data_IF_827523376140
#
_entry.id   IF_827523376140
#
_cell.length_a   1.000
_cell.length_b   1.000
_cell.length_c   1.000
_cell.angle_alpha   90.00
_cell.angle_beta   90.00
_cell.angle_gamma   90.00
#
_symmetry.space_group_name_H-M   'P 1'
#
loop_
_entity.id
_entity.type
_entity.pdbx_description
1 polymer ?
#
# COMPACT_ATOMS: atom_id res chain seq x y z
N UNK A 1 -15.15 41.71 -30.78
CA UNK A 1 -15.55 40.24 -31.37
C UNK A 1 -17.16 40.65 -31.96
N UNK A 2 -16.97 39.51 -32.66
CA UNK A 2 -18.39 39.32 -33.34
C UNK A 2 -19.26 38.58 -32.97
N UNK A 3 -20.49 38.72 -32.35
CA UNK A 3 -21.46 36.95 -31.44
C UNK A 3 -21.36 35.80 -32.43
N UNK A 4 -21.12 36.22 -33.26
CA UNK A 4 -21.76 35.56 -34.82
C UNK A 4 -20.63 34.34 -35.06
N UNK A 5 -19.43 34.89 -34.87
CA UNK A 5 -18.01 34.41 -34.46
C UNK A 5 -18.02 33.00 -33.41
N UNK A 6 -18.42 33.65 -32.45
CA UNK A 6 -18.13 33.23 -30.96
C UNK A 6 -19.13 31.40 -31.11
N UNK A 7 -20.30 31.45 -31.79
CA UNK A 7 -21.14 30.31 -31.84
C UNK A 7 -20.41 29.23 -32.95
N UNK A 8 -19.80 29.97 -33.89
CA UNK A 8 -19.46 29.30 -34.83
C UNK A 8 -18.21 28.20 -34.08
N UNK A 9 -17.91 29.11 -33.70
CA UNK A 9 -16.05 28.45 -32.93
C UNK A 9 -16.69 27.50 -31.60
N UNK A 10 -17.90 27.44 -31.20
CA UNK A 10 -18.64 26.92 -30.16
C UNK A 10 -19.03 25.02 -30.99
N UNK A 11 -19.62 25.76 -32.11
CA UNK A 11 -20.36 24.38 -32.92
C UNK A 11 -19.01 23.77 -33.33
N UNK A 12 -17.92 24.18 -33.88
CA UNK A 12 -17.09 23.25 -34.01
C UNK A 12 -15.99 22.66 -33.14
N UNK A 13 -16.12 23.20 -31.94
CA UNK A 13 -15.53 22.69 -29.95
C UNK A 13 -16.29 21.47 -29.95
N UNK A 14 -17.64 21.31 -30.42
CA UNK A 14 -18.22 20.07 -29.82
C UNK A 14 -18.04 19.13 -30.94
N UNK A 15 -18.27 19.41 -31.93
CA UNK A 15 -17.61 18.07 -33.36
C UNK A 15 -16.40 17.64 -32.78
N UNK A 16 -15.38 18.61 -32.50
CA UNK A 16 -14.42 17.34 -31.92
C UNK A 16 -14.18 16.92 -30.94
N UNK A 17 -15.01 17.24 -29.58
CA UNK A 17 -15.42 16.81 -28.64
C UNK A 17 -15.75 15.56 -28.57
N UNK A 18 -16.63 15.17 -29.69
CA UNK A 18 -17.18 13.99 -29.83
C UNK A 18 -16.05 12.98 -30.72
N UNK A 19 -15.06 13.22 -31.48
CA UNK A 19 -14.64 12.44 -32.03
C UNK A 19 -13.71 12.02 -31.01
N UNK A 20 -13.46 12.53 -30.10
CA UNK A 20 -12.13 12.29 -28.93
C UNK A 20 -12.25 11.32 -28.17
N UNK A 21 -13.83 11.38 -27.63
CA UNK A 21 -15.16 10.57 -26.86
C UNK A 21 -14.96 8.78 -27.99
N UNK A 22 -15.36 9.21 -29.12
CA UNK A 22 -15.23 8.00 -29.77
C UNK A 22 -13.40 7.56 -30.06
N UNK A 23 -12.65 8.01 -29.79
CA UNK A 23 -11.28 7.61 -30.24
C UNK A 23 -10.77 6.75 -28.32
N UNK A 24 -11.26 7.05 -27.91
CA UNK A 24 -11.48 6.93 -26.49
C UNK A 24 -11.87 5.76 -26.20
N UNK A 25 -12.97 5.38 -26.52
CA UNK A 25 -13.56 4.30 -26.39
C UNK A 25 -12.78 2.86 -27.34
N UNK A 26 -12.25 2.71 -28.15
CA UNK A 26 -11.31 2.24 -29.08
C UNK A 26 -10.28 2.47 -28.21
N UNK A 27 -9.68 2.89 -27.74
CA UNK A 27 -8.37 2.63 -26.58
C UNK A 27 -8.47 1.46 -26.37
N UNK A 28 -7.98 0.38 -26.28
CA UNK A 28 -7.57 -0.67 -25.55
C UNK A 28 -6.54 -0.03 -24.77
N UNK A 29 -6.87 0.26 -23.49
CA UNK A 29 -5.99 1.03 -22.50
C UNK A 29 -4.95 -0.82 -22.03
N UNK A 30 -4.28 -0.48 -23.30
CA UNK A 30 -2.65 -1.66 -22.47
C UNK A 30 -2.01 -0.59 -21.76
N UNK A 31 -2.37 -1.07 -20.30
CA UNK A 31 -1.53 -0.68 -19.39
C UNK A 31 -0.45 -1.13 -20.37
N UNK A 32 0.74 -0.02 -20.19
CA UNK A 32 2.33 -0.43 -20.86
C UNK A 32 2.89 -1.33 -19.84
N UNK A 33 3.19 -2.44 -19.84
CA UNK A 33 4.17 -3.01 -18.80
C UNK A 33 5.41 -2.03 -18.73
N UNK A 34 5.62 -1.43 -17.48
CA UNK A 34 6.74 -0.86 -17.34
C UNK A 34 7.68 -1.79 -17.72
N UNK A 35 8.63 -1.93 -19.04
CA UNK A 35 10.00 -2.61 -19.37
C UNK A 35 11.28 -2.28 -17.79
N UNK A 36 11.20 -3.04 -17.14
CA UNK A 36 11.83 -2.34 -16.36
C UNK A 36 13.66 -2.26 -16.66
N UNK A 37 14.03 -2.73 -17.95
CA UNK A 37 14.99 -2.22 -19.49
C UNK A 37 15.00 -0.83 -19.23
N UNK A 38 13.78 -0.22 -19.25
CA UNK A 38 13.97 1.12 -19.66
C UNK A 38 14.29 2.35 -18.83
N UNK A 39 14.48 1.66 -17.54
CA UNK A 39 15.16 2.65 -16.25
C UNK A 39 16.26 2.88 -16.51
N UNK A 40 17.11 3.92 -16.19
CA UNK A 40 18.17 4.98 -16.09
C UNK A 40 18.75 3.67 -15.60
N UNK A 41 20.24 3.69 -16.11
CA UNK A 41 21.48 2.80 -15.42
C UNK A 41 21.75 3.03 -13.77
N UNK A 42 21.87 4.62 -13.37
CA UNK A 42 21.61 4.54 -11.89
C UNK A 42 20.58 3.92 -11.07
N UNK A 43 19.53 4.49 -11.56
CA UNK A 43 18.33 3.43 -10.96
C UNK A 43 18.50 2.28 -11.13
N UNK A 44 18.90 0.89 -12.01
CA UNK A 44 18.80 -0.43 -11.98
C UNK A 44 20.44 -0.57 -10.97
N UNK A 45 21.48 0.28 -11.02
CA UNK A 45 22.37 -0.14 -9.88
C UNK A 45 22.30 -0.16 -8.27
N UNK A 46 21.21 1.08 -8.31
CA UNK A 46 20.62 1.25 -7.16
C UNK A 46 19.91 0.50 -6.61
N UNK A 47 19.21 -0.33 -7.14
CA UNK A 47 18.28 -1.14 -6.99
C UNK A 47 18.90 -2.44 -6.59
N UNK A 48 20.03 -3.08 -7.28
CA UNK A 48 20.74 -4.09 -6.96
C UNK A 48 21.59 -3.50 -5.59
N UNK A 49 22.34 -2.41 -5.32
CA UNK A 49 22.55 -2.51 -4.07
C UNK A 49 21.36 -2.67 -3.00
N UNK A 50 20.05 -2.10 -3.51
CA UNK A 50 19.24 -2.18 -1.84
C UNK A 50 18.61 -3.71 -2.09
N UNK A 51 18.72 -4.07 -3.26
CA UNK A 51 18.44 -5.70 -2.78
C UNK A 51 19.46 -6.16 -2.04
N UNK A 52 20.46 -5.94 -2.77
CA UNK A 52 22.10 -7.14 -2.21
C UNK A 52 22.40 -6.91 -0.26
N UNK A 53 21.56 -5.63 0.17
CA UNK A 53 21.73 -5.62 0.99
C UNK A 53 20.80 -6.76 1.95
N UNK A 54 21.55 -7.23 3.39
CA UNK A 54 20.69 -8.38 4.17
C UNK A 54 19.55 -7.76 4.57
N UNK A 55 18.53 -8.63 4.46
CA UNK A 55 16.97 -8.90 5.35
C UNK A 55 16.89 -8.02 5.98
N UNK A 56 15.98 -6.87 6.42
CA UNK A 56 15.56 -6.19 7.97
C UNK A 56 14.96 -7.07 8.63
N UNK A 57 13.69 -7.17 8.30
CA UNK A 57 12.91 -8.01 8.75
C UNK A 57 12.97 -9.55 9.39
N UNK A 58 12.88 -10.04 9.99
CA UNK A 58 13.48 -11.56 10.36
C UNK A 58 11.67 -12.27 9.46
N UNK A 59 11.74 -13.26 10.15
CA UNK A 59 10.88 -14.57 9.34
C UNK A 59 9.86 -13.92 10.14
N UNK A 60 9.32 -13.87 11.39
CA UNK A 60 8.53 -13.24 12.45
C UNK A 60 7.73 -12.35 11.82
N UNK A 61 8.56 -10.81 12.19
CA UNK A 61 8.33 -9.96 11.47
C UNK A 61 7.90 -9.74 10.41
N UNK A 62 8.21 -10.46 9.27
CA UNK A 62 7.33 -10.18 7.96
C UNK A 62 6.40 -11.53 8.07
N UNK A 63 5.85 -12.67 8.82
CA UNK A 63 4.86 -13.24 8.74
C UNK A 63 4.07 -12.27 9.40
N UNK A 64 4.35 -11.40 10.45
CA UNK A 64 3.27 -9.95 11.16
C UNK A 64 2.78 -9.24 10.20
N UNK A 65 3.69 -9.12 9.20
CA UNK A 65 3.44 -8.09 8.08
C UNK A 65 2.66 -8.51 7.27
N UNK A 66 2.83 -9.51 6.91
CA UNK A 66 1.87 -10.46 5.78
C UNK A 66 0.61 -10.53 6.26
N UNK A 67 0.32 -10.98 7.63
CA UNK A 67 -0.83 -11.33 8.23
C UNK A 67 -1.63 -9.84 8.25
N UNK A 68 -1.25 -8.57 8.73
CA UNK A 68 -1.89 -7.42 9.07
C UNK A 68 -1.76 -7.00 7.56
N UNK A 69 -1.34 -7.28 6.57
CA UNK A 69 -1.41 -6.26 5.52
C UNK A 69 -2.69 -7.37 4.95
N UNK A 70 -2.86 -8.20 4.74
CA UNK A 70 -4.30 -9.21 4.58
C UNK A 70 -5.37 -8.90 5.35
N UNK A 71 -5.41 -8.43 6.46
CA UNK A 71 -6.10 -7.80 6.96
C UNK A 71 -6.40 -6.31 6.61
N UNK A 72 -5.65 -5.62 6.25
CA UNK A 72 -5.77 -4.10 5.31
C UNK A 72 -6.76 -4.27 4.42
N UNK A 73 -5.73 -5.01 3.42
CA UNK A 73 -5.95 -5.04 2.12
C UNK A 73 -6.03 -6.64 1.76
N UNK A 74 -7.84 -7.27 2.13
CA UNK A 74 -8.01 -8.72 2.02
C UNK A 74 -8.32 -8.85 0.83
N UNK A 75 -8.37 -9.97 -0.19
CA UNK A 75 -8.74 -10.42 -1.11
C UNK A 75 -9.99 -10.36 -1.34
N UNK A 76 -10.49 -9.81 -2.61
CA UNK A 76 -11.75 -9.49 -2.75
C UNK A 76 -12.21 -10.35 -4.20
N UNK A 77 -13.42 -10.11 -5.04
CA UNK A 77 -13.86 -10.69 -5.95
C UNK A 77 -12.71 -10.45 -7.56
N UNK A 78 -12.69 -9.15 -7.32
CA UNK A 78 -11.62 -8.39 -8.07
C UNK A 78 -10.38 -8.18 -8.34
N UNK A 79 -10.05 -8.18 -7.04
CA UNK A 79 -8.42 -7.82 -6.44
C UNK A 79 -7.78 -9.15 -5.92
N UNK A 80 -6.36 -9.27 -5.80
CA UNK A 80 -5.78 -10.01 -5.16
C UNK A 80 -5.53 -9.50 -3.43
N UNK A 81 -5.31 -10.30 -2.58
CA UNK A 81 -4.72 -9.49 -1.18
C UNK A 81 -3.04 -8.85 -1.31
N UNK A 82 -3.09 -8.19 -0.46
CA UNK A 82 -1.90 -7.49 -0.02
C UNK A 82 -0.61 -8.81 -0.11
N UNK A 83 -0.67 -10.02 0.29
CA UNK A 83 0.64 -10.71 0.21
C UNK A 83 0.40 -11.62 -1.28
N UNK A 84 -0.30 -11.21 -2.30
CA UNK A 84 -0.53 -11.97 -3.71
C UNK A 84 -0.22 -10.48 -4.17
N UNK A 85 -0.24 -9.08 -3.99
CA UNK A 85 0.40 -8.34 -4.66
C UNK A 85 1.58 -7.72 -4.28
N UNK A 86 2.54 -8.32 -3.45
CA UNK A 86 3.84 -8.82 -2.46
C UNK A 86 3.78 -7.24 -2.02
N UNK A 87 3.13 -6.88 -1.51
CA UNK A 87 3.29 -5.66 -0.61
C UNK A 87 4.07 -6.02 0.50
N UNK A 88 4.35 -7.17 1.10
CA UNK A 88 5.40 -7.45 2.72
C UNK A 88 6.63 -7.21 1.84
N UNK A 89 7.00 -7.37 0.86
CA UNK A 89 8.33 -7.50 0.06
C UNK A 89 8.44 -5.81 -0.20
N UNK A 90 7.59 -5.10 -0.94
CA UNK A 90 7.85 -4.05 -0.44
C UNK A 90 8.10 -3.01 0.76
N UNK A 91 7.03 -3.59 1.36
CA UNK A 91 7.83 -2.53 2.74
C UNK A 91 8.99 -2.77 3.04
N UNK A 92 9.80 -4.50 2.78
CA UNK A 92 11.04 -4.48 3.14
C UNK A 92 11.91 -3.72 1.73
N UNK A 93 11.51 -3.73 1.50
CA UNK A 93 12.23 -2.36 -0.03
C UNK A 93 12.58 -1.23 0.93
N UNK A 94 10.88 -0.81 0.99
CA UNK A 94 10.72 1.01 1.31
C UNK A 94 11.84 0.95 2.64
N UNK A 95 11.96 0.30 3.17
CA UNK A 95 12.69 0.54 5.37
C UNK A 95 14.06 0.31 5.01
N UNK A 96 14.35 -0.03 3.84
CA UNK A 96 15.95 -0.34 3.54
C UNK A 96 16.04 0.87 1.96
N UNK A 97 15.22 1.51 1.76
CA UNK A 97 15.19 2.69 0.90
C UNK A 97 15.34 3.97 2.05
N UNK A 98 14.49 3.75 2.80
CA UNK A 98 13.45 4.99 4.18
C UNK A 98 14.25 4.79 5.01
N UNK A 99 15.19 4.80 5.83
CA UNK A 99 15.33 4.14 6.88
C UNK A 99 14.85 4.98 8.25
N UNK A 100 14.51 6.14 7.77
CA UNK A 100 13.26 6.16 9.38
C UNK A 100 11.91 5.65 9.22
N UNK A 101 11.70 4.98 8.19
CA UNK A 101 10.39 3.84 8.47
C UNK A 101 11.08 2.45 9.67
N UNK A 102 12.18 2.25 9.96
CA UNK A 102 12.99 1.15 10.55
C UNK A 102 12.37 1.15 11.76
N UNK A 103 12.44 2.04 12.73
CA UNK A 103 12.20 2.06 14.02
C UNK A 103 10.69 1.99 14.55
N UNK A 104 9.87 3.35 13.50
CA UNK A 104 8.72 3.02 13.91
C UNK A 104 7.88 1.46 13.29
N UNK A 105 8.10 0.94 12.27
CA UNK A 105 7.56 -0.08 12.08
C UNK A 105 7.96 -0.76 12.92
N UNK A 106 9.47 -1.43 13.61
CA UNK A 106 10.07 -2.54 14.11
C UNK A 106 9.26 -2.15 15.47
N UNK A 107 8.94 -1.04 15.71
CA UNK A 107 8.70 -0.88 17.26
C UNK A 107 7.04 -1.35 17.66
N UNK A 108 6.19 -0.74 16.03
CA UNK A 108 5.09 -1.50 16.17
C UNK A 108 4.49 -2.76 16.13
N UNK A 109 5.21 -3.23 15.13
CA UNK A 109 5.38 -4.84 15.20
C UNK A 109 5.49 -5.61 16.14
N UNK A 110 6.36 -5.01 17.11
CA UNK A 110 6.96 -5.88 18.99
C UNK A 110 5.65 -5.03 19.68
N UNK A 111 5.22 -3.92 19.40
CA UNK A 111 3.99 -3.41 19.77
C UNK A 111 2.67 -4.40 20.30
N UNK A 112 2.74 -4.88 18.63
CA UNK A 112 1.35 -5.20 18.30
C UNK A 112 1.70 -7.06 18.88
N UNK A 113 2.36 -7.45 19.25
CA UNK A 113 3.02 -9.03 19.78
C UNK A 113 3.12 -8.49 21.16
N UNK A 114 3.50 -7.53 21.94
CA UNK A 114 3.07 -7.73 23.25
C UNK A 114 2.04 -7.65 23.84
N UNK A 115 1.07 -6.61 23.04
CA UNK A 115 -1.07 -6.08 23.15
C UNK A 115 -1.10 -7.78 22.82
N UNK A 116 -0.51 -8.64 21.73
CA UNK A 116 -1.72 -9.92 21.71
C UNK A 116 -1.11 -10.32 22.78
N UNK A 117 -0.04 -10.79 23.42
CA UNK A 117 0.60 -12.06 24.23
C UNK A 117 -0.28 -11.02 25.22
N UNK A 118 -0.05 -10.21 25.68
CA UNK A 118 -1.03 -9.77 27.04
C UNK A 118 -2.32 -9.85 26.76
N UNK A 119 -3.34 -9.73 25.66
CA UNK A 119 -4.79 -10.46 26.29
C UNK A 119 -5.11 -11.54 25.70
N UNK A 120 -3.88 -12.94 24.95
CA UNK A 120 -4.65 -13.78 24.33
C UNK A 120 -3.27 -15.08 24.68
N UNK A 121 -2.00 -14.19 25.34
CA UNK A 121 -1.15 -15.21 25.61
C UNK A 121 -0.20 -15.80 24.01
N UNK A 122 -0.54 -15.67 23.09
CA UNK A 122 0.44 -15.31 22.22
C UNK A 122 0.78 -14.55 21.24
N UNK A 123 1.66 -14.93 20.36
CA UNK A 123 1.73 -13.45 19.12
C UNK A 123 1.11 -13.16 18.65
N UNK A 124 0.72 -12.07 17.55
CA UNK A 124 -0.73 -11.98 16.94
C UNK A 124 -0.82 -12.57 15.42
N UNK A 125 0.66 -13.44 15.08
CA UNK A 125 0.54 -14.30 14.18
C UNK A 125 -0.26 -15.53 14.48
N UNK A 126 -0.21 -16.06 15.55
CA UNK A 126 -0.17 -16.92 15.94
C UNK A 126 -1.95 -17.61 17.07
N UNK A 127 -2.51 -15.87 17.14
CA UNK A 127 -3.99 -15.86 17.17
C UNK A 127 -4.93 -16.19 15.87
N UNK A 128 -5.79 -16.62 16.49
CA UNK A 128 -7.10 -16.69 15.16
C UNK A 128 -7.05 -15.39 14.66
N UNK A 129 -7.79 -15.92 13.14
CA UNK A 129 -8.47 -14.35 12.83
C UNK A 129 -9.29 -13.31 13.27
N UNK A 130 -10.16 -14.11 14.03
CA UNK A 130 -11.34 -13.10 14.97
C UNK A 130 -10.07 -12.82 15.93
N UNK A 131 -9.42 -13.40 16.82
CA UNK A 131 -8.62 -12.47 17.91
C UNK A 131 -7.79 -11.31 17.65
N UNK A 132 -7.15 -11.56 15.42
CA UNK A 132 -6.42 -10.46 14.90
C UNK A 132 -7.30 -9.42 14.96
N UNK A 133 -8.13 -9.51 13.92
CA UNK A 133 -9.42 -8.49 13.99
C UNK A 133 -9.73 -7.89 15.11
N UNK A 134 -10.12 -8.58 16.21
CA UNK A 134 -10.41 -7.68 17.50
C UNK A 134 -9.27 -7.09 18.38
N UNK A 135 -7.60 -7.14 17.86
CA UNK A 135 -7.18 -6.42 18.32
C UNK A 135 -6.84 -5.01 17.25
N UNK A 136 -7.16 -5.72 16.16
CA UNK A 136 -6.64 -4.12 15.12
C UNK A 136 -8.32 -3.36 14.65
N UNK A 137 -9.01 -3.88 15.63
CA UNK A 137 -9.97 -2.80 15.58
C UNK A 137 -10.24 -2.33 17.08
N UNK A 138 -8.97 -2.16 18.04
CA UNK A 138 -8.99 -1.21 19.10
C UNK A 138 -7.70 -0.44 18.55
N UNK A 139 -7.16 -0.34 17.41
CA UNK A 139 -5.83 0.51 17.19
C UNK A 139 -6.43 1.28 15.71
N UNK A 140 -7.24 0.30 14.57
CA UNK A 140 -7.48 1.07 13.35
C UNK A 140 -8.29 2.48 13.59
N UNK A 141 -8.89 2.93 14.87
CA UNK A 141 -10.04 4.25 14.84
C UNK A 141 -9.62 4.58 15.59
N UNK A 142 -8.69 6.00 15.35
CA UNK A 142 -8.01 6.76 15.88
C UNK A 142 -8.56 7.68 16.72
N UNK A 143 -10.30 7.71 16.73
CA UNK A 143 -10.93 8.40 17.35
C UNK A 143 -11.99 7.43 18.33
N UNK A 144 -11.79 6.35 18.49
CA UNK A 144 -12.38 5.42 19.34
C UNK A 144 -11.36 4.67 20.24
N UNK A 145 -10.09 4.88 19.87
CA UNK A 145 -9.36 4.05 20.45
C UNK A 145 -8.93 4.72 21.72
N UNK A 146 -8.70 3.54 22.62
CA UNK A 146 -8.24 4.34 24.24
C UNK A 146 -7.04 5.12 24.11
N UNK A 147 -6.35 5.77 25.02
CA UNK A 147 -5.03 6.99 25.42
C UNK A 147 -4.13 5.44 25.53
N UNK A 148 -4.19 4.35 25.95
CA UNK A 148 -3.37 3.27 26.17
C UNK A 148 -2.48 2.77 24.63
N UNK A 149 -3.56 2.91 23.82
CA UNK A 149 -3.47 2.02 22.75
C UNK A 149 -2.47 3.32 21.82
N UNK A 150 -2.35 4.56 21.86
CA UNK A 150 -1.85 5.57 21.37
C UNK A 150 -0.31 4.90 20.24
N UNK A 151 0.48 3.86 20.76
CA UNK A 151 1.37 3.87 20.01
C UNK A 151 0.66 2.65 18.95
N UNK A 152 0.04 1.80 18.89
CA UNK A 152 -0.61 1.08 18.22
C UNK A 152 -1.04 1.69 17.17
N UNK A 153 -2.18 2.55 17.34
CA UNK A 153 -3.08 3.52 16.45
C UNK A 153 -1.87 4.18 15.57
N UNK A 154 -0.80 4.84 15.98
CA UNK A 154 0.11 5.23 15.24
C UNK A 154 1.15 4.25 14.63
N UNK A 155 1.22 3.24 14.85
CA UNK A 155 2.14 2.11 14.09
C UNK A 155 1.02 1.63 12.73
N UNK A 156 -0.35 1.22 13.26
CA UNK A 156 -1.36 1.08 12.65
C UNK A 156 -1.25 2.10 11.07
N UNK A 157 -1.62 3.51 11.33
CA UNK A 157 -1.87 4.28 10.44
C UNK A 157 -0.34 4.23 9.61
N UNK A 158 0.54 3.95 9.95
CA UNK A 158 1.86 3.77 9.37
C UNK A 158 2.17 2.70 8.61
N UNK A 159 1.36 1.42 9.11
CA UNK A 159 1.14 0.46 8.14
C UNK A 159 -0.03 0.58 7.33
N UNK A 160 -0.98 0.84 7.54
CA UNK A 160 -2.07 1.11 6.34
C UNK A 160 -1.56 2.06 5.54
N UNK A 161 -1.04 3.12 5.50
CA UNK A 161 -0.09 3.80 4.08
C UNK A 161 0.80 2.97 3.33
N UNK A 162 1.53 2.21 4.15
CA UNK A 162 2.37 1.38 3.29
C UNK A 162 1.77 0.29 2.28
N UNK A 163 0.87 -0.38 3.22
CA UNK A 163 0.22 -1.26 2.68
C UNK A 163 -0.81 -0.99 1.53
N UNK A 164 -1.43 -0.01 1.57
CA UNK A 164 -1.95 1.05 0.61
C UNK A 164 -1.27 1.33 -0.98
N UNK A 165 0.09 2.16 -0.48
CA UNK A 165 0.86 2.44 -1.28
C UNK A 165 1.55 1.12 -2.21
N UNK A 166 2.14 0.52 -1.10
CA UNK A 166 2.12 -1.12 -1.66
C UNK A 166 1.71 -1.80 -2.98
N UNK A 167 -0.15 -1.92 -2.36
CA UNK A 167 -0.84 -2.81 -2.92
C UNK A 167 -1.40 -1.76 -4.22
N UNK A 168 -1.36 -0.43 -4.66
CA UNK A 168 -1.84 0.51 -5.27
C UNK A 168 -0.35 0.81 -6.93
N UNK A 169 1.21 -0.02 -6.27
CA UNK A 169 2.00 0.68 -7.20
C UNK A 169 2.91 -0.70 -7.42
N UNK A 170 2.51 -2.12 -6.89
CA UNK A 170 2.57 -3.03 -7.33
C UNK A 170 2.52 -3.54 -8.62
#
# INVERSE_FOLDING_TARGET
MDRRNSIKALVLGTVSAGVVIEACKNAKTTVAEVNIDDRMQEEKDYLVKVNAEPKFFDEHEMATITVLGDIIMPKDETSGSASEAKVPEFIEFIVKDMPEHQIPVRGGLRWLDLHSFNKHGKSFVSCTHEEQIGIVDEIAYPKKAKPEHAQGVSFFNKMRDLVTTGFYTS
#
